data_IF_345215606086
#
_entry.id   IF_345215606086
#
_cell.length_a   1.000
_cell.length_b   1.000
_cell.length_c   1.000
_cell.angle_alpha   90.00
_cell.angle_beta   90.00
_cell.angle_gamma   90.00
#
_symmetry.space_group_name_H-M   'P 1'
#
loop_
_entity.id
_entity.type
_entity.pdbx_description
1 polymer ?
#
# COMPACT_ATOMS: atom_id res chain seq x y z
N UNK A 1 -6.46 -16.12 -9.81
CA UNK A 1 -5.45 -15.06 -9.41
C UNK A 1 -4.94 -14.24 -10.63
N UNK A 2 -4.77 -15.04 -11.84
CA UNK A 2 -4.49 -14.31 -13.06
C UNK A 2 -5.19 -13.64 -13.75
N UNK A 3 -6.86 -14.05 -13.79
CA UNK A 3 -7.84 -13.35 -14.15
C UNK A 3 -7.57 -11.31 -13.17
N UNK A 4 -7.86 -11.52 -12.75
CA UNK A 4 -8.23 -10.58 -11.61
C UNK A 4 -6.82 -9.48 -11.77
N UNK A 5 -5.64 -10.37 -11.45
CA UNK A 5 -4.65 -9.17 -11.94
C UNK A 5 -4.56 -8.36 -13.85
N UNK A 6 -5.21 -9.51 -14.51
CA UNK A 6 -5.36 -8.96 -16.43
C UNK A 6 -5.99 -7.52 -15.87
N UNK A 7 -7.59 -7.87 -14.77
CA UNK A 7 -8.27 -6.74 -14.52
C UNK A 7 -8.26 -5.46 -13.97
N UNK A 8 -7.04 -5.83 -13.03
CA UNK A 8 -6.37 -4.65 -12.53
C UNK A 8 -7.38 -4.54 -10.77
N UNK A 9 -7.72 -6.15 -10.49
CA UNK A 9 -8.23 -5.84 -9.34
C UNK A 9 -7.47 -6.33 -8.27
N UNK A 10 -6.88 -6.35 -8.74
CA UNK A 10 -5.44 -6.73 -7.75
C UNK A 10 -4.38 -5.97 -7.86
N UNK A 11 -3.87 -4.76 -7.28
CA UNK A 11 -2.62 -3.67 -7.79
C UNK A 11 -1.27 -4.27 -6.59
N UNK A 12 -0.31 -4.60 -7.15
CA UNK A 12 0.94 -4.61 -6.86
C UNK A 12 1.34 -3.42 -5.58
N UNK A 13 1.84 -3.45 -5.04
CA UNK A 13 2.57 -2.46 -4.32
C UNK A 13 3.79 -2.94 -3.45
N UNK A 14 4.43 -1.94 -2.49
CA UNK A 14 5.02 -1.89 -1.38
C UNK A 14 4.64 -1.88 -0.02
N UNK A 15 4.36 -2.53 0.41
CA UNK A 15 3.69 -2.47 1.53
C UNK A 15 4.58 -2.65 2.74
N UNK A 16 3.92 -3.62 3.80
CA UNK A 16 4.99 -4.05 5.06
C UNK A 16 6.37 -4.09 5.41
N UNK A 17 7.01 -3.34 5.44
CA UNK A 17 8.08 -3.76 5.55
C UNK A 17 9.07 -2.78 4.31
N UNK A 18 8.25 -2.36 3.07
CA UNK A 18 8.80 -2.35 1.73
C UNK A 18 8.48 -3.55 0.87
N UNK A 19 7.78 -4.68 1.42
CA UNK A 19 8.33 -5.40 0.67
C UNK A 19 7.07 -6.07 -0.09
N UNK A 20 6.91 -6.90 -1.22
CA UNK A 20 6.01 -6.70 -2.52
C UNK A 20 4.95 -7.28 -2.23
N UNK A 21 3.45 -7.14 -2.13
CA UNK A 21 2.37 -7.64 -1.87
C UNK A 21 1.26 -7.41 -3.08
N UNK A 22 0.09 -7.94 -3.06
CA UNK A 22 -0.89 -7.47 -3.58
C UNK A 22 -2.43 -7.31 -2.94
N UNK A 23 -2.86 -5.95 -3.24
CA UNK A 23 -4.13 -5.53 -2.24
C UNK A 23 -5.33 -5.73 -3.39
N UNK A 24 -6.63 -6.07 -2.98
CA UNK A 24 -7.66 -5.66 -3.87
C UNK A 24 -7.87 -3.79 -4.13
N UNK A 25 -8.22 -3.50 -5.55
CA UNK A 25 -8.18 -2.51 -5.61
C UNK A 25 -9.17 -1.64 -4.73
N UNK A 26 -10.11 -2.32 -3.60
CA UNK A 26 -11.09 -1.68 -3.44
C UNK A 26 -10.41 -1.40 -1.83
N UNK A 27 -9.42 -2.04 -1.51
CA UNK A 27 -8.53 -1.66 -0.33
C UNK A 27 -7.27 -1.09 -0.59
N UNK A 28 -7.30 -0.81 -1.56
CA UNK A 28 -5.88 0.00 -2.35
C UNK A 28 -5.61 1.61 -1.62
N UNK A 29 -6.61 2.34 -1.49
CA UNK A 29 -6.76 3.38 -0.43
C UNK A 29 -6.35 3.06 0.95
N UNK A 30 -7.01 2.11 1.43
CA UNK A 30 -6.16 2.00 3.05
C UNK A 30 -4.90 1.51 3.16
N UNK A 31 -4.85 0.23 2.38
CA UNK A 31 -3.52 -0.50 2.90
C UNK A 31 -2.38 0.53 2.25
N UNK A 32 -2.62 1.77 0.82
CA UNK A 32 -1.22 2.70 0.77
C UNK A 32 -1.31 3.58 1.42
N UNK A 33 -2.37 3.87 2.54
CA UNK A 33 -2.93 5.06 3.16
C UNK A 33 -1.70 4.49 4.71
N UNK A 34 -1.83 3.43 4.77
CA UNK A 34 -0.93 2.59 6.30
C UNK A 34 0.47 2.36 5.57
N UNK A 35 0.82 1.86 4.57
CA UNK A 35 2.04 1.90 4.40
C UNK A 35 2.69 2.92 3.00
N UNK A 36 2.63 3.16 2.66
CA UNK A 36 2.94 4.86 1.60
C UNK A 36 4.16 5.24 2.64
N UNK A 37 5.38 5.44 2.36
CA UNK A 37 6.13 6.46 2.92
C UNK A 37 6.52 8.02 2.50
N UNK A 38 6.05 8.69 3.58
CA UNK A 38 5.55 10.28 3.29
C UNK A 38 7.47 10.53 3.50
N UNK A 39 8.25 11.08 2.30
CA UNK A 39 9.24 11.32 1.90
C UNK A 39 9.42 12.53 0.48
N UNK A 40 10.51 13.50 1.04
CA UNK A 40 10.39 14.60 -0.20
C UNK A 40 10.83 13.51 -1.21
N UNK A 41 10.46 14.05 -2.69
CA UNK A 41 10.95 13.42 -4.16
C UNK A 41 12.96 14.07 -4.07
N UNK A 42 13.65 13.58 -4.28
CA UNK A 42 14.36 13.43 -5.18
C UNK A 42 14.55 13.79 -6.38
N UNK A 43 15.20 15.04 -7.15
CA UNK A 43 15.20 15.96 -7.99
C UNK A 43 14.95 14.47 -9.38
N UNK A 44 16.31 13.62 -9.30
CA UNK A 44 16.03 12.59 -10.27
C UNK A 44 14.91 12.00 -10.50
N UNK A 45 14.54 11.59 -8.85
CA UNK A 45 12.90 10.77 -8.98
C UNK A 45 11.47 11.20 -9.40
N UNK A 46 11.22 12.87 -9.06
CA UNK A 46 10.70 13.79 -10.05
C UNK A 46 10.65 13.96 -11.44
N UNK A 47 12.02 13.62 -12.05
CA UNK A 47 12.56 14.18 -13.30
C UNK A 47 11.33 12.85 -14.03
N UNK A 48 11.41 11.86 -13.53
CA UNK A 48 11.26 10.37 -14.04
C UNK A 48 9.98 10.16 -13.76
N UNK A 49 9.13 10.41 -12.53
CA UNK A 49 8.14 10.70 -12.49
C UNK A 49 7.54 11.76 -13.08
N UNK A 50 7.58 12.70 -14.23
CA UNK A 50 7.26 13.89 -14.60
C UNK A 50 7.26 13.14 -16.12
N UNK A 51 8.46 12.10 -16.61
CA UNK A 51 8.46 11.19 -17.84
C UNK A 51 7.41 10.78 -18.05
N UNK A 52 7.16 10.04 -16.96
CA UNK A 52 6.26 8.69 -16.95
C UNK A 52 4.76 9.48 -17.10
N UNK A 53 3.87 11.03 -16.57
CA UNK A 53 3.58 11.61 -16.47
C UNK A 53 2.58 12.18 -17.88
N UNK A 54 4.09 12.76 -18.80
CA UNK A 54 3.37 13.32 -19.77
C UNK A 54 3.74 12.08 -20.95
N UNK A 55 4.51 11.25 -21.23
CA UNK A 55 4.96 10.39 -22.17
C UNK A 55 4.42 8.73 -21.91
N UNK A 56 3.39 8.97 -20.95
CA UNK A 56 2.35 7.45 -20.16
C UNK A 56 3.40 6.26 -19.93
N UNK A 57 3.24 5.39 -19.66
CA UNK A 57 3.23 3.95 -19.07
C UNK A 57 4.86 3.58 -19.83
N UNK A 58 5.98 3.29 -19.32
CA UNK A 58 6.81 2.81 -19.83
C UNK A 58 7.78 1.47 -19.07
N UNK A 59 8.44 0.87 -19.88
CA UNK A 59 8.95 -0.28 -19.56
C UNK A 59 10.48 0.29 -18.93
N UNK A 60 11.33 -0.39 -18.10
CA UNK A 60 12.90 -0.29 -17.73
C UNK A 60 13.41 -0.30 -19.24
N UNK A 61 13.15 -0.99 -20.44
CA UNK A 61 13.91 -0.87 -21.63
C UNK A 61 13.81 0.68 -22.07
N UNK A 62 12.72 1.02 -21.89
CA UNK A 62 11.97 2.64 -23.26
C UNK A 62 12.54 3.55 -21.65
N UNK A 63 12.28 3.60 -20.43
CA UNK A 63 12.77 4.51 -20.12
C UNK A 63 14.74 4.84 -20.18
N UNK A 64 15.60 3.77 -20.27
CA UNK A 64 17.01 3.59 -20.52
C UNK A 64 17.02 4.03 -22.01
N UNK A 65 16.02 4.14 -23.17
CA UNK A 65 16.38 4.89 -24.25
C UNK A 65 15.92 6.70 -24.00
N UNK A 66 15.11 6.93 -23.45
CA UNK A 66 14.47 8.10 -23.33
C UNK A 66 15.46 8.87 -22.12
N UNK A 67 15.94 8.44 -20.98
CA UNK A 67 17.13 9.28 -20.16
C UNK A 67 18.09 9.07 -20.84
N UNK A 68 18.85 8.09 -21.01
CA UNK A 68 20.27 7.80 -21.30
C UNK A 68 20.64 7.26 -20.00
N UNK A 69 20.12 6.90 -18.98
CA UNK A 69 20.71 6.02 -17.73
C UNK A 69 20.47 4.50 -17.76
N UNK A 70 21.40 3.85 -17.46
CA UNK A 70 21.67 2.09 -17.03
C UNK A 70 20.03 1.67 -16.18
N UNK A 71 20.03 0.25 -16.57
CA UNK A 71 18.63 0.33 -15.69
C UNK A 71 18.99 0.52 -14.09
N UNK A 72 20.16 -0.08 -13.63
CA UNK A 72 20.60 0.24 -12.39
C UNK A 72 20.54 1.13 -11.44
N UNK A 73 20.37 2.09 -12.35
CA UNK A 73 20.21 3.81 -11.72
C UNK A 73 18.62 3.29 -11.87
N UNK A 74 17.75 3.43 -12.91
CA UNK A 74 16.31 3.88 -13.07
C UNK A 74 15.85 2.96 -11.42
N UNK A 75 15.95 1.67 -11.94
CA UNK A 75 15.22 0.76 -11.25
C UNK A 75 14.86 0.90 -9.39
N UNK A 76 16.24 1.93 -8.25
CA UNK A 76 16.18 2.14 -7.43
C UNK A 76 15.09 3.32 -7.10
N UNK A 77 14.73 4.27 -8.65
CA UNK A 77 14.47 5.30 -8.83
C UNK A 77 12.65 4.76 -8.61
N UNK A 78 12.44 4.23 -9.46
CA UNK A 78 10.96 3.33 -9.70
C UNK A 78 10.40 2.84 -8.39
N UNK A 79 11.40 2.01 -7.86
CA UNK A 79 11.10 1.47 -6.51
C UNK A 79 10.66 2.39 -5.02
N UNK A 80 11.64 3.45 -5.29
CA UNK A 80 11.57 4.70 -4.53
C UNK A 80 10.13 5.58 -4.97
N UNK A 81 10.09 5.62 -5.44
CA UNK A 81 8.25 6.23 -6.46
C UNK A 81 7.72 4.75 -5.86
N UNK A 82 7.80 4.11 -6.15
CA UNK A 82 6.42 2.76 -5.86
C UNK A 82 5.89 2.64 -4.04
N UNK A 83 7.20 3.03 -3.54
CA UNK A 83 7.06 3.04 -1.75
C UNK A 83 6.41 4.49 -1.04
N UNK A 84 6.08 4.74 -2.28
CA UNK A 84 5.41 6.25 -2.03
C UNK A 84 4.02 6.47 -2.63
N UNK A 85 3.75 5.14 -3.19
CA UNK A 85 2.58 5.18 -3.81
C UNK A 85 2.38 6.03 -5.16
N UNK A 86 3.80 6.66 -5.79
CA UNK A 86 3.62 7.87 -7.02
C UNK A 86 3.73 6.57 -8.09
N UNK A 87 3.97 5.46 -8.51
CA UNK A 87 4.26 4.72 -9.58
C UNK A 87 3.41 3.37 -9.05
N UNK A 88 2.90 1.89 -10.09
CA UNK A 88 3.07 0.70 -9.73
C UNK A 88 3.47 -0.11 -11.58
N UNK A 89 4.21 -1.21 -11.33
CA UNK A 89 4.44 -1.88 -12.10
C UNK A 89 3.51 -2.60 -12.35
N UNK A 90 2.99 -2.37 -13.92
CA UNK A 90 1.88 -3.43 -14.03
C UNK A 90 2.03 -5.10 -14.29
N UNK A 91 0.82 -5.79 -13.70
CA UNK A 91 0.96 -7.20 -13.29
C UNK A 91 0.10 -7.66 -14.66
N UNK A 92 -0.66 -7.02 -15.79
CA UNK A 92 -1.22 -8.06 -16.15
C UNK A 92 -0.52 -8.67 -17.60
N UNK A 93 0.55 -7.75 -17.66
CA UNK A 93 1.78 -7.64 -19.11
C UNK A 93 2.50 -9.22 -18.43
N UNK A 94 2.40 -10.02 -19.05
CA UNK A 94 3.51 -11.62 -18.88
C UNK A 94 4.56 -11.78 -19.26
N UNK A 95 5.39 -10.02 -19.98
CA UNK A 95 6.32 -9.95 -20.24
C UNK A 95 7.78 -9.70 -19.34
N UNK A 96 8.82 -10.27 -19.56
CA UNK A 96 10.05 -9.58 -18.07
C UNK A 96 9.48 -8.03 -17.87
N UNK A 97 10.12 -7.44 -18.70
CA UNK A 97 10.19 -5.85 -18.81
C UNK A 97 8.84 -5.23 -18.42
N UNK A 98 7.87 -5.52 -17.63
CA UNK A 98 6.91 -4.86 -17.18
C UNK A 98 6.55 -3.17 -17.96
N UNK A 99 5.24 -2.50 -17.64
CA UNK A 99 5.21 -0.99 -17.89
C UNK A 99 5.27 -0.58 -16.15
N UNK A 100 5.75 0.92 -16.27
CA UNK A 100 5.22 1.57 -15.18
C UNK A 100 4.58 2.62 -15.10
N UNK A 101 3.47 2.35 -14.22
CA UNK A 101 2.44 3.54 -14.72
C UNK A 101 2.32 4.51 -13.13
N UNK A 102 2.09 5.95 -13.40
CA UNK A 102 1.67 6.65 -12.71
C UNK A 102 0.06 6.07 -11.59
N UNK A 103 0.36 6.11 -10.41
CA UNK A 103 -0.88 6.41 -9.64
C UNK A 103 -2.15 6.88 -10.25
N UNK A 104 -2.02 8.11 -9.98
CA UNK A 104 -3.00 9.25 -10.24
C UNK A 104 -3.46 9.31 -12.29
N UNK A 105 -2.66 8.27 -12.99
CA UNK A 105 -3.66 8.14 -14.61
C UNK A 105 -4.28 6.74 -14.30
N UNK A 106 -3.65 6.04 -13.28
CA UNK A 106 -4.76 4.81 -13.54
C UNK A 106 -6.11 4.74 -12.50
N UNK A 107 -5.61 5.27 -10.68
CA UNK A 107 -6.10 5.58 -10.21
C UNK A 107 -6.66 6.99 -9.95
N UNK A 108 -7.45 7.87 -10.74
CA UNK A 108 -7.53 9.15 -10.87
C UNK A 108 -8.68 9.93 -9.64
N UNK A 109 -9.30 8.66 -9.24
CA UNK A 109 -10.10 8.73 -7.96
C UNK A 109 -10.59 8.65 -6.02
N UNK A 110 -8.72 8.14 -6.79
CA UNK A 110 -8.11 7.61 -5.67
C UNK A 110 -7.75 8.61 -4.40
N UNK A 111 -8.39 8.58 -3.13
CA UNK A 111 -8.32 9.21 -2.22
C UNK A 111 -7.77 8.78 -0.78
N UNK A 112 -7.10 9.06 -0.30
CA UNK A 112 -6.09 8.26 0.42
C UNK A 112 -7.05 9.05 2.31
N UNK A 113 -7.18 8.13 2.78
CA UNK A 113 -7.97 8.60 4.19
C UNK A 113 -6.55 8.85 4.74
N UNK A 114 -6.88 9.82 6.34
CA UNK A 114 -5.64 9.98 7.71
C UNK A 114 -5.13 8.76 8.01
N UNK A 115 -4.16 8.68 8.06
CA UNK A 115 -2.92 7.42 8.21
C UNK A 115 -3.64 6.50 10.05
N UNK A 116 -4.27 7.55 10.67
CA UNK A 116 -4.68 6.37 11.85
C UNK A 116 -5.46 6.37 11.46
N UNK A 117 -6.42 6.61 10.70
CA UNK A 117 -7.70 5.99 10.58
C UNK A 117 -7.81 5.03 9.53
N UNK A 118 -6.84 4.77 8.78
CA UNK A 118 -6.74 3.77 7.89
C UNK A 118 -6.52 2.62 9.31
N UNK A 119 -5.42 2.68 9.84
CA UNK A 119 -4.87 1.99 10.45
C UNK A 119 -5.80 1.41 11.30
N UNK A 120 -6.87 1.92 12.39
CA UNK A 120 -8.03 1.86 12.87
C UNK A 120 -9.16 0.50 12.27
N UNK A 121 -9.10 1.17 10.92
CA UNK A 121 -10.24 0.53 10.13
C UNK A 121 -9.79 -1.20 9.59
N UNK A 122 -8.18 -0.83 8.84
CA UNK A 122 -7.73 -2.24 8.82
C UNK A 122 -7.60 -3.17 10.20
N UNK A 123 -7.54 -2.98 11.22
CA UNK A 123 -6.95 -3.35 12.64
C UNK A 123 -8.56 -3.97 13.05
N UNK A 124 -9.85 -2.86 13.13
CA UNK A 124 -11.12 -3.63 13.05
C UNK A 124 -11.09 -4.71 12.35
N UNK A 125 -11.16 -4.35 11.12
CA UNK A 125 -11.64 -5.37 10.08
C UNK A 125 -10.53 -6.97 10.37
N UNK A 126 -9.21 -6.87 10.95
CA UNK A 126 -8.64 -8.05 10.89
C UNK A 126 -9.21 -8.61 11.85
N UNK A 127 -9.32 -8.00 13.45
CA UNK A 127 -10.04 -8.30 14.18
C UNK A 127 -11.40 -9.16 14.20
N UNK A 128 -12.06 -8.25 13.17
CA UNK A 128 -13.61 -9.06 13.06
C UNK A 128 -13.78 -10.27 11.82
N UNK A 129 -12.47 -10.37 11.10
CA UNK A 129 -12.28 -11.35 10.24
C UNK A 129 -11.56 -12.67 11.33
N UNK A 130 -10.68 -12.24 12.56
CA UNK A 130 -9.96 -13.55 13.48
C UNK A 130 -11.22 -13.67 14.30
N UNK A 131 -12.74 -13.48 14.54
CA UNK A 131 -13.29 -13.17 15.81
C UNK A 131 -12.35 -12.38 16.87
N UNK A 132 -11.53 -12.64 17.55
CA UNK A 132 -10.21 -12.15 18.17
C UNK A 132 -9.09 -11.96 18.23
N UNK A 133 -8.42 -11.35 18.48
CA UNK A 133 -6.74 -10.76 18.21
C UNK A 133 -6.06 -10.69 19.35
N UNK A 134 -5.00 -10.46 19.33
CA UNK A 134 -4.14 -9.98 20.58
C UNK A 134 -2.90 -8.90 19.70
N UNK A 135 -2.35 -8.17 20.77
CA UNK A 135 -0.68 -7.61 19.78
C UNK A 135 -0.05 -8.21 19.41
N UNK A 136 -0.18 -8.70 19.32
CA UNK A 136 1.64 -9.80 18.78
C UNK A 136 0.73 -10.48 17.59
N UNK A 137 -0.42 -11.01 17.25
CA UNK A 137 -1.39 -11.34 15.96
C UNK A 137 -0.89 -9.66 15.23
N UNK A 138 -1.53 -9.42 15.71
CA UNK A 138 -1.94 -7.49 15.00
C UNK A 138 -0.15 -7.04 14.21
N UNK A 139 0.47 -7.25 14.99
CA UNK A 139 2.05 -7.04 15.18
C UNK A 139 2.42 -7.83 13.76
N UNK A 140 2.54 -8.93 14.30
CA UNK A 140 2.97 -9.90 13.05
C UNK A 140 2.25 -9.60 11.76
N UNK A 141 0.80 -9.44 11.79
CA UNK A 141 0.28 -9.20 10.41
C UNK A 141 0.70 -7.90 9.77
N UNK A 142 0.53 -6.96 10.55
CA UNK A 142 0.38 -5.29 9.87
C UNK A 142 2.11 -5.35 9.92
N UNK A 143 3.22 -5.98 10.71
CA UNK A 143 4.68 -4.85 10.66
C UNK A 143 4.72 -3.65 11.13
N UNK A 144 3.76 -2.86 12.39
CA UNK A 144 3.85 -1.86 12.07
C UNK A 144 4.32 -1.17 13.53
N UNK A 145 5.10 -0.16 13.28
CA UNK A 145 5.58 0.28 14.63
C UNK A 145 4.37 -0.39 16.35
N UNK A 146 4.89 -0.73 17.07
CA UNK A 146 3.63 -1.06 18.44
C UNK A 146 2.81 -0.10 18.95
N UNK A 147 3.29 1.50 19.00
CA UNK A 147 2.80 2.56 19.12
C UNK A 147 1.81 2.78 18.49
N UNK A 148 2.04 3.18 17.04
CA UNK A 148 0.67 2.76 16.29
C UNK A 148 -0.29 1.79 16.16
N UNK A 149 0.31 0.63 16.54
CA UNK A 149 -0.91 -0.15 17.23
C UNK A 149 -2.06 -0.18 18.23
N UNK A 150 -0.95 0.02 19.21
CA UNK A 150 -1.47 0.44 20.59
C UNK A 150 -2.72 1.90 20.43
N UNK A 151 -2.28 3.27 20.30
CA UNK A 151 -2.90 4.32 19.67
C UNK A 151 -4.09 3.78 18.78
N UNK A 152 -4.37 2.54 17.92
CA UNK A 152 -5.48 2.20 17.19
C UNK A 152 -6.14 1.36 18.12
N UNK A 153 -5.49 0.41 19.16
CA UNK A 153 -6.51 -0.26 19.78
C UNK A 153 -7.24 0.24 20.96
N UNK A 154 -6.50 1.20 21.20
CA UNK A 154 -6.58 1.86 22.56
C UNK A 154 -7.99 3.00 21.95
N UNK A 155 -7.97 3.45 20.45
CA UNK A 155 -8.93 4.86 20.04
C UNK A 155 -10.34 3.49 20.00
N UNK A 156 -10.34 2.39 19.25
CA UNK A 156 -11.28 1.22 18.98
C UNK A 156 -11.85 0.88 20.05
N UNK A 157 -11.24 0.59 21.14
CA UNK A 157 -11.55 0.56 22.48
C UNK A 157 -12.30 1.72 22.89
N UNK A 158 -11.62 2.70 23.62
CA UNK A 158 -12.75 4.25 24.24
C UNK A 158 -13.83 4.16 23.11
N UNK A 159 -14.70 4.01 22.08
CA UNK A 159 -15.43 3.77 21.01
C UNK A 159 -15.98 2.99 20.93
N UNK A 160 -15.76 2.01 21.81
CA UNK A 160 -16.60 0.72 21.94
C UNK A 160 -16.50 -0.61 20.49
N UNK A 161 -15.53 0.03 20.03
CA UNK A 161 -15.72 -1.17 18.64
C UNK A 161 -14.72 -2.17 18.61
N UNK A 162 -14.09 -2.23 20.08
CA UNK A 162 -13.64 -3.35 20.38
C UNK A 162 -13.62 -3.50 21.80
N UNK A 163 -13.89 -4.71 22.38
CA UNK A 163 -13.82 -5.23 24.07
C UNK A 163 -12.36 -5.89 23.86
N UNK A 164 -11.92 -5.60 25.24
CA UNK A 164 -10.88 -6.13 25.66
C UNK A 164 -11.11 -7.63 26.14
N UNK A 165 -9.89 -8.76 25.91
CA UNK A 165 -10.60 -10.07 26.43
C UNK A 165 -9.46 -10.53 26.88
N UNK A 166 -9.48 -11.62 27.58
CA UNK A 166 -8.29 -12.23 28.59
C UNK A 166 -8.19 -13.44 27.74
N UNK A 167 -6.44 -13.56 27.74
CA UNK A 167 -5.80 -12.87 27.79
C UNK A 167 -4.97 -11.54 26.77
N UNK A 168 -5.37 -10.56 27.41
CA UNK A 168 -4.59 -9.38 26.79
C UNK A 168 -5.06 -9.58 25.25
N UNK A 169 -6.08 -9.89 24.33
CA UNK A 169 -6.44 -9.52 23.38
C UNK A 169 -7.65 -8.93 23.14
N UNK A 170 -8.19 -9.19 22.30
CA UNK A 170 -9.21 -8.10 22.13
C UNK A 170 -10.41 -8.76 20.46
N UNK A 171 -11.55 -8.38 21.29
CA UNK A 171 -12.91 -9.04 20.56
C UNK A 171 -13.37 -8.00 19.93
N UNK A 172 -14.23 -7.75 18.33
CA UNK A 172 -14.71 -7.32 18.15
C UNK A 172 -16.40 -7.05 18.27
N UNK A 173 -16.67 -6.06 18.57
CA UNK A 173 -18.48 -5.86 18.55
C UNK A 173 -18.78 -6.01 17.75
N UNK A 174 -19.88 -6.80 17.62
CA UNK A 174 -20.76 -7.28 16.28
C UNK A 174 -21.67 -5.99 16.13
N UNK A 175 -21.58 -5.03 17.00
CA UNK A 175 -23.14 -4.01 16.80
C UNK A 175 -22.40 -3.16 16.49
N UNK A 176 -21.66 -2.52 16.21
CA UNK A 176 -20.63 -1.00 16.00
C UNK A 176 -20.75 -0.92 14.47
N UNK A 177 -22.12 -1.04 13.58
CA UNK A 177 -22.45 0.07 12.21
C UNK A 177 -22.01 1.37 12.20
#
# INVERSE_FOLDING_TARGET
NFDRRSRRELVKGRFQGGGIAYVDEADLALYGAIYRKDAALRPDDARLLDLLRREGPMTVAALREFTGLAAKAITPMLHRLQEMFLVFEDQADSEWDRAWYPFETEFPSLAWPEREDAIERALLRFVRLHGAADETMARSFFGLPLRDLRAALSALTARGSLLPAAPGGWLACLHAA
#
